data_IF_808512100931
#
_entry.id   IF_808512100931
#
_cell.length_a   1.000
_cell.length_b   1.000
_cell.length_c   1.000
_cell.angle_alpha   90.00
_cell.angle_beta   90.00
_cell.angle_gamma   90.00
#
_symmetry.space_group_name_H-M   'P 1'
#
loop_
_entity.id
_entity.type
_entity.pdbx_description
1 polymer ?
#
# COMPACT_ATOMS: atom_id res chain seq x y z
N UNK A 1 -69.72 31.14 -48.08
CA UNK A 1 -68.34 31.65 -47.01
C UNK A 1 -68.42 31.64 -45.39
N UNK A 2 -67.39 31.30 -44.96
CA UNK A 2 -66.15 30.69 -45.11
C UNK A 2 -65.91 29.84 -43.47
N UNK A 3 -65.75 28.99 -43.39
CA UNK A 3 -64.92 28.28 -42.46
C UNK A 3 -63.93 28.70 -41.84
N UNK A 4 -63.69 28.86 -40.60
CA UNK A 4 -62.26 28.73 -39.92
C UNK A 4 -62.11 28.29 -38.72
N UNK A 5 -61.29 26.74 -38.72
CA UNK A 5 -60.61 26.12 -37.55
C UNK A 5 -59.56 26.68 -36.95
N UNK A 6 -59.74 26.93 -35.81
CA UNK A 6 -58.33 27.53 -34.47
C UNK A 6 -58.29 26.62 -33.39
N UNK A 7 -57.44 25.48 -33.54
CA UNK A 7 -56.96 24.30 -32.41
C UNK A 7 -56.02 25.35 -31.21
N UNK A 8 -55.54 25.37 -30.34
CA UNK A 8 -54.60 26.02 -29.56
C UNK A 8 -55.14 25.94 -28.08
N UNK A 9 -54.37 25.05 -26.97
CA UNK A 9 -53.13 24.61 -26.60
C UNK A 9 -53.46 23.77 -25.42
N UNK A 10 -52.50 22.10 -25.84
CA UNK A 10 -52.46 21.72 -25.10
C UNK A 10 -51.26 22.23 -23.74
N UNK A 11 -51.43 22.38 -22.71
CA UNK A 11 -50.61 22.60 -21.39
C UNK A 11 -50.54 21.48 -21.04
N UNK A 12 -49.96 20.74 -20.85
CA UNK A 12 -48.53 20.17 -19.90
C UNK A 12 -48.45 20.12 -18.74
N UNK A 13 -48.19 18.50 -18.01
CA UNK A 13 -47.90 18.39 -16.83
C UNK A 13 -47.29 16.80 -17.43
N UNK A 14 -46.10 16.70 -18.01
CA UNK A 14 -45.21 15.84 -17.77
C UNK A 14 -44.21 15.89 -16.40
N UNK A 15 -44.55 15.57 -15.49
CA UNK A 15 -43.69 15.60 -14.58
C UNK A 15 -42.65 14.53 -14.52
N UNK A 16 -41.19 14.52 -15.38
CA UNK A 16 -40.01 13.68 -15.60
C UNK A 16 -39.27 14.00 -14.28
N UNK A 17 -39.55 13.32 -13.56
CA UNK A 17 -38.78 13.31 -12.09
C UNK A 17 -37.27 12.40 -12.95
N UNK A 18 -36.47 12.92 -13.59
CA UNK A 18 -34.65 12.59 -14.03
C UNK A 18 -34.54 12.96 -12.37
N UNK A 19 -34.29 11.63 -11.29
CA UNK A 19 -33.49 11.95 -10.63
C UNK A 19 -32.33 10.94 -10.92
N UNK A 20 -31.06 11.71 -11.01
CA UNK A 20 -30.17 11.30 -11.77
C UNK A 20 -29.37 10.76 -9.81
N UNK A 21 -29.09 9.40 -9.78
CA UNK A 21 -28.77 9.16 -8.07
C UNK A 21 -27.19 8.76 -9.32
N UNK A 22 -26.37 9.93 -8.91
CA UNK A 22 -24.90 9.16 -9.48
C UNK A 22 -24.81 9.04 -8.27
N UNK A 23 -24.63 7.63 -7.46
CA UNK A 23 -24.32 7.13 -7.10
C UNK A 23 -22.76 6.59 -7.09
N UNK A 24 -21.93 7.83 -6.91
CA UNK A 24 -20.19 7.59 -6.67
C UNK A 24 -20.03 6.37 -6.31
N UNK A 25 -19.50 5.41 -6.79
CA UNK A 25 -18.52 4.44 -5.75
C UNK A 25 -17.86 5.27 -5.25
N UNK A 26 -17.93 5.27 -3.88
CA UNK A 26 -16.70 5.44 -2.79
C UNK A 26 -15.10 4.48 -3.36
N UNK A 27 -14.47 5.20 -4.76
CA UNK A 27 -12.90 4.39 -4.81
C UNK A 27 -12.37 4.71 -3.42
N UNK A 28 -12.08 3.42 -2.39
CA UNK A 28 -11.43 3.25 -1.50
C UNK A 28 -10.09 3.60 -2.35
N UNK A 29 -9.31 4.98 -1.90
CA UNK A 29 -7.77 5.21 -2.03
C UNK A 29 -7.05 4.22 -1.48
N UNK A 30 -5.96 3.25 -1.86
CA UNK A 30 -5.73 2.54 -1.04
C UNK A 30 -4.20 3.33 -0.54
N UNK A 31 -4.44 3.85 0.60
CA UNK A 31 -3.13 4.84 0.89
C UNK A 31 -1.91 3.72 1.38
N UNK A 32 -0.71 4.04 0.62
CA UNK A 32 0.31 3.61 1.29
C UNK A 32 0.42 4.58 2.58
N UNK A 33 1.16 3.66 3.55
CA UNK A 33 1.37 4.11 4.94
C UNK A 33 2.87 4.45 4.84
N UNK A 34 3.46 3.38 4.31
CA UNK A 34 5.26 3.70 4.21
C UNK A 34 5.72 4.80 3.74
N UNK A 35 6.06 6.03 4.01
CA UNK A 35 7.08 7.13 3.31
C UNK A 35 8.13 6.27 2.55
N UNK A 36 8.11 6.75 1.26
CA UNK A 36 9.23 6.88 1.20
C UNK A 36 9.64 4.68 0.79
N UNK A 37 9.50 4.17 0.42
CA UNK A 37 9.19 2.62 0.85
C UNK A 37 9.85 1.63 -0.16
N UNK A 38 10.68 2.61 -1.77
CA UNK A 38 11.38 2.34 -2.14
C UNK A 38 12.70 3.17 -2.00
N UNK A 39 12.62 3.93 -0.85
CA UNK A 39 13.87 4.70 -0.77
C UNK A 39 14.77 5.28 -1.92
N UNK A 40 13.72 5.89 -2.75
CA UNK A 40 14.04 6.91 -4.24
C UNK A 40 14.44 7.99 -3.43
N UNK A 41 13.64 8.37 -1.97
CA UNK A 41 13.93 9.76 -1.53
C UNK A 41 14.95 9.76 -0.50
N UNK A 42 16.18 9.23 -1.37
CA UNK A 42 17.28 8.86 -0.64
C UNK A 42 17.78 9.72 0.00
N UNK A 43 17.83 11.37 0.21
CA UNK A 43 18.43 12.20 0.60
C UNK A 43 19.98 12.54 0.75
N UNK A 44 20.60 11.38 0.02
CA UNK A 44 21.75 10.94 0.37
C UNK A 44 22.64 11.46 -1.57
N UNK A 45 23.59 12.10 -1.35
CA UNK A 45 24.42 12.54 -2.52
C UNK A 45 25.21 11.31 -3.04
N UNK A 46 25.23 10.17 -4.31
CA UNK A 46 26.06 9.89 -3.98
C UNK A 46 26.50 9.33 -5.21
N UNK A 47 28.00 9.17 -5.69
CA UNK A 47 28.54 8.39 -6.58
C UNK A 47 27.74 7.68 -7.36
N UNK A 48 27.59 7.32 -8.81
CA UNK A 48 26.91 5.94 -9.58
C UNK A 48 27.86 4.95 -9.21
N UNK A 49 26.99 3.83 -9.13
CA UNK A 49 27.05 2.64 -8.23
C UNK A 49 27.88 2.62 -6.90
N UNK A 50 27.61 3.45 -6.07
CA UNK A 50 28.30 3.73 -4.80
C UNK A 50 26.99 3.62 -3.87
N UNK A 51 27.67 3.85 -2.24
CA UNK A 51 26.23 3.43 -1.00
C UNK A 51 27.04 4.07 -0.09
N UNK A 52 26.26 4.61 0.76
CA UNK A 52 26.54 5.09 2.10
C UNK A 52 25.49 4.77 3.18
N UNK A 53 25.81 4.51 4.84
CA UNK A 53 25.28 4.10 5.61
C UNK A 53 24.69 5.35 6.24
N UNK A 54 23.58 4.92 7.01
CA UNK A 54 22.53 5.66 7.77
C UNK A 54 22.88 5.41 8.97
N UNK A 55 23.63 6.18 9.79
CA UNK A 55 24.05 6.42 11.00
C UNK A 55 25.51 5.83 11.35
N UNK A 56 26.60 5.79 10.63
CA UNK A 56 28.05 5.09 10.48
C UNK A 56 28.92 5.98 10.26
N UNK A 57 29.81 6.51 10.92
CA UNK A 57 30.25 7.75 10.99
C UNK A 57 31.31 8.01 9.82
N UNK A 58 31.94 6.88 9.09
CA UNK A 58 32.67 6.88 8.51
C UNK A 58 32.09 6.68 7.22
N UNK A 59 30.99 6.75 6.91
CA UNK A 59 30.65 6.30 5.51
C UNK A 59 29.28 6.81 5.65
N UNK A 60 29.07 8.20 5.79
CA UNK A 60 27.16 8.53 6.54
C UNK A 60 26.94 8.94 5.12
N UNK A 61 24.96 8.51 5.17
CA UNK A 61 24.47 9.17 4.35
C UNK A 61 23.88 10.38 4.64
N UNK A 62 23.60 11.05 5.78
CA UNK A 62 22.92 11.80 6.35
C UNK A 62 21.41 11.56 6.55
N UNK A 63 20.82 11.34 5.96
CA UNK A 63 19.33 11.02 6.51
C UNK A 63 18.42 10.15 5.40
N UNK A 64 17.77 9.40 5.46
CA UNK A 64 17.21 8.65 4.29
C UNK A 64 15.42 9.26 4.60
N UNK A 65 14.92 9.64 3.96
CA UNK A 65 13.52 10.45 4.31
C UNK A 65 12.40 9.79 4.90
N UNK A 66 11.83 9.58 6.01
CA UNK A 66 10.78 8.55 6.66
C UNK A 66 11.84 7.57 7.15
N UNK A 67 13.14 7.39 6.95
CA UNK A 67 13.26 6.16 7.86
C UNK A 67 14.31 6.82 8.60
N UNK A 68 15.02 5.52 9.51
CA UNK A 68 15.68 5.75 10.77
C UNK A 68 16.32 4.21 11.27
N UNK A 69 17.50 4.41 11.54
CA UNK A 69 18.28 2.95 12.24
C UNK A 69 19.55 3.21 11.58
N UNK A 70 20.03 2.10 11.78
CA UNK A 70 21.84 1.62 11.09
C UNK A 70 21.67 0.88 10.21
N UNK A 71 21.98 1.36 8.51
CA UNK A 71 21.75 0.57 7.53
C UNK A 71 22.83 1.03 6.42
N UNK A 72 23.02 0.30 5.14
CA UNK A 72 23.22 0.67 3.94
C UNK A 72 22.15 0.99 3.19
N UNK A 73 22.45 2.29 2.50
CA UNK A 73 21.91 2.96 1.20
C UNK A 73 22.63 2.70 0.38
N UNK A 74 21.58 2.01 -0.67
CA UNK A 74 22.56 0.80 -2.05
C UNK A 74 22.26 1.50 -3.19
N UNK A 75 22.65 2.30 -4.20
CA UNK A 75 22.63 2.20 -5.04
C UNK A 75 22.17 0.75 -6.28
N UNK A 76 21.04 0.75 -6.60
CA UNK A 76 20.56 -0.66 -7.62
C UNK A 76 21.93 -1.34 -8.12
N UNK A 77 22.43 -0.51 -9.05
CA UNK A 77 24.00 -0.78 -9.48
C UNK A 77 25.44 -0.86 -8.65
N UNK A 78 25.44 -1.16 -7.46
CA UNK A 78 26.39 -0.69 -6.77
C UNK A 78 27.50 -1.88 -6.89
N UNK A 79 28.37 -1.76 -7.83
CA UNK A 79 29.26 -3.14 -7.56
C UNK A 79 29.82 -3.46 -6.90
N UNK A 80 30.35 -2.50 -5.59
CA UNK A 80 30.95 -3.22 -4.11
C UNK A 80 29.58 -4.09 -3.49
N UNK A 81 28.28 -4.08 -3.39
CA UNK A 81 26.95 -5.32 -3.14
C UNK A 81 26.98 -6.30 -4.11
N UNK A 82 27.37 -6.28 -5.23
CA UNK A 82 26.63 -7.11 -6.19
C UNK A 82 25.43 -6.99 -6.45
N UNK A 83 24.39 -6.04 -6.40
CA UNK A 83 22.62 -6.60 -5.93
C UNK A 83 22.38 -6.73 -7.41
N UNK A 84 21.69 -7.52 -7.52
CA UNK A 84 20.70 -7.90 -8.64
C UNK A 84 20.10 -6.66 -8.92
N UNK A 85 20.09 -5.99 -10.18
CA UNK A 85 19.41 -4.63 -10.07
C UNK A 85 18.23 -4.73 -9.71
N UNK A 86 17.98 -3.89 -9.08
CA UNK A 86 16.59 -3.80 -8.15
C UNK A 86 15.35 -3.04 -9.78
N UNK A 87 14.27 -3.69 -9.60
CA UNK A 87 13.41 -3.54 -10.78
C UNK A 87 12.47 -2.42 -9.86
N UNK A 88 13.00 -1.86 -8.61
CA UNK A 88 12.19 -0.63 -8.08
C UNK A 88 12.40 0.39 -8.00
N UNK A 89 13.24 0.83 -8.64
CA UNK A 89 14.46 2.08 -8.69
C UNK A 89 15.47 2.33 -8.68
N UNK A 90 16.65 3.59 -8.37
CA UNK A 90 17.90 3.23 -8.23
C UNK A 90 18.60 3.17 -6.34
N UNK A 91 17.64 3.00 -5.75
CA UNK A 91 18.18 2.78 -4.28
C UNK A 91 17.76 1.65 -3.73
N UNK A 92 17.92 1.25 -2.97
CA UNK A 92 17.64 0.01 -1.78
C UNK A 92 17.93 0.52 -0.47
N UNK A 93 17.66 -0.51 0.29
CA UNK A 93 18.06 -0.66 1.82
C UNK A 93 18.93 -2.18 2.15
N UNK A 94 20.26 -2.16 2.69
CA UNK A 94 20.88 -3.54 3.30
C UNK A 94 20.70 -3.83 4.49
N UNK A 95 19.84 -4.87 4.85
CA UNK A 95 20.32 -5.51 6.02
C UNK A 95 21.35 -5.95 6.13
N UNK A 96 22.67 -5.34 6.71
CA UNK A 96 24.42 -6.12 6.41
C UNK A 96 23.99 -6.52 8.24
N UNK A 97 24.48 -7.67 8.47
CA UNK A 97 24.56 -8.80 9.63
C UNK A 97 23.41 -8.20 10.62
N UNK A 98 23.64 -7.52 11.71
CA UNK A 98 22.67 -7.12 12.85
C UNK A 98 22.18 -5.32 12.29
N UNK A 99 22.33 -5.23 11.19
CA UNK A 99 21.91 -3.62 11.00
C UNK A 99 20.15 -3.55 10.93
N UNK A 100 19.64 -2.43 10.64
CA UNK A 100 18.00 -2.32 10.96
C UNK A 100 17.95 -1.43 10.37
N UNK A 101 16.92 -1.13 9.97
CA UNK A 101 15.85 0.36 9.56
C UNK A 101 14.75 0.27 10.00
N UNK A 102 13.88 1.48 9.89
CA UNK A 102 12.46 1.65 10.86
C UNK A 102 11.78 2.76 10.68
N UNK A 103 10.71 2.86 10.83
CA UNK A 103 9.72 3.84 10.53
C UNK A 103 8.42 4.20 11.63
N UNK A 104 8.31 4.76 12.18
CA UNK A 104 6.88 4.83 12.87
C UNK A 104 6.12 5.12 11.80
N UNK A 105 4.79 4.59 12.13
CA UNK A 105 3.72 4.59 11.19
C UNK A 105 2.42 5.24 11.77
N UNK A 106 1.80 6.27 11.47
CA UNK A 106 0.73 6.45 12.27
C UNK A 106 -0.45 5.92 11.35
N UNK A 107 -1.02 4.81 12.00
CA UNK A 107 -2.00 4.26 11.31
C UNK A 107 -3.63 4.70 12.12
N UNK A 108 -4.81 5.27 10.90
CA UNK A 108 -5.71 5.82 11.30
C UNK A 108 -6.91 5.43 12.56
N UNK A 109 -6.57 3.92 12.44
CA UNK A 109 -8.03 3.40 12.77
C UNK A 109 -7.27 1.89 13.40
N UNK A 110 -7.76 1.28 14.23
CA UNK A 110 -7.45 0.08 14.29
C UNK A 110 -8.31 -1.15 13.41
N UNK A 111 -7.12 -1.83 12.84
CA UNK A 111 -7.82 -3.02 11.66
C UNK A 111 -6.56 -3.52 11.25
N UNK A 112 -6.51 -4.23 10.13
CA UNK A 112 -6.35 -5.80 9.68
C UNK A 112 -5.73 -4.94 8.34
N UNK A 113 -4.17 -5.10 8.23
CA UNK A 113 -3.35 -4.44 7.59
C UNK A 113 -2.44 -5.25 6.53
N UNK A 114 -2.25 -4.85 5.44
CA UNK A 114 -0.99 -5.86 4.21
C UNK A 114 -0.24 -5.10 4.34
N UNK A 115 0.78 -5.80 4.94
CA UNK A 115 2.49 -5.34 4.21
C UNK A 115 3.03 -6.28 3.33
N UNK A 116 3.61 -5.50 2.48
CA UNK A 116 4.59 -6.09 1.22
C UNK A 116 5.77 -5.26 0.95
N UNK A 117 6.40 -6.49 0.72
CA UNK A 117 8.03 -5.86 0.81
C UNK A 117 8.69 -6.81 -0.48
N UNK A 118 9.83 -6.33 -1.29
CA UNK A 118 11.07 -7.34 -1.94
C UNK A 118 11.96 -7.82 -1.03
N UNK A 119 12.53 -8.61 -1.35
CA UNK A 119 14.14 -9.49 -0.95
C UNK A 119 14.84 -9.59 -2.05
N UNK A 120 16.06 -9.87 -1.85
CA UNK A 120 16.95 -10.28 -2.89
C UNK A 120 18.30 -10.32 -1.91
N UNK A 121 19.22 -11.42 -2.24
CA UNK A 121 20.76 -11.64 -1.73
C UNK A 121 22.20 -10.79 -2.29
N UNK A 122 23.02 -10.68 -1.51
CA UNK A 122 24.04 -10.17 -1.92
C UNK A 122 24.45 -11.47 -2.40
N UNK A 123 25.33 -10.92 -4.28
CA UNK A 123 25.58 -12.31 -4.83
C UNK A 123 27.46 -12.46 -5.06
N UNK A 124 27.75 -10.96 -4.18
CA UNK A 124 29.33 -10.82 -4.85
C UNK A 124 30.47 -11.01 -3.34
N UNK A 125 29.69 -11.14 -2.28
CA UNK A 125 30.59 -11.07 -1.10
C UNK A 125 29.73 -11.49 0.22
N UNK A 126 30.31 -11.92 1.29
CA UNK A 126 30.01 -12.97 2.56
C UNK A 126 30.01 -13.86 2.44
N UNK A 127 29.34 -15.10 2.96
CA UNK A 127 29.42 -16.20 3.01
C UNK A 127 27.94 -16.50 3.73
N UNK A 128 27.32 -17.56 3.21
CA UNK A 128 25.23 -18.22 3.50
C UNK A 128 24.47 -17.00 3.68
N UNK A 129 23.49 -17.64 3.85
CA UNK A 129 21.87 -16.55 4.07
C UNK A 129 22.18 -15.51 4.88
N UNK A 130 21.59 -14.57 4.35
CA UNK A 130 21.20 -13.36 5.52
C UNK A 130 19.58 -13.77 5.97
N UNK A 131 19.63 -13.79 7.49
CA UNK A 131 18.53 -13.81 8.09
C UNK A 131 17.89 -12.64 8.74
N UNK A 132 16.61 -12.05 8.54
CA UNK A 132 16.09 -10.81 8.96
C UNK A 132 14.69 -11.18 9.71
N UNK A 133 14.36 -10.61 10.47
CA UNK A 133 12.77 -9.89 11.31
C UNK A 133 12.15 -8.90 10.92
N UNK A 134 10.89 -8.95 10.27
CA UNK A 134 9.83 -7.67 10.35
C UNK A 134 9.21 -7.44 11.42
N UNK A 135 9.13 -6.59 11.75
CA UNK A 135 7.85 -6.26 13.45
C UNK A 135 6.97 -5.42 13.27
N UNK A 136 6.24 -4.94 13.74
CA UNK A 136 4.91 -3.96 14.03
C UNK A 136 4.93 -3.61 15.40
N UNK A 137 5.24 -2.09 15.95
CA UNK A 137 5.09 -1.98 17.17
C UNK A 137 5.52 -3.03 18.81
N UNK A 138 6.74 -3.69 18.12
CA UNK A 138 7.47 -3.88 18.77
C UNK A 138 7.54 -6.16 18.99
N UNK A 139 6.59 -6.28 18.23
CA UNK A 139 5.44 -7.43 18.03
C UNK A 139 6.43 -8.36 16.07
N UNK A 140 7.19 -9.23 16.51
CA UNK A 140 7.63 -9.89 15.54
C UNK A 140 6.33 -10.47 14.63
N UNK A 141 6.49 -10.29 13.31
CA UNK A 141 5.44 -10.79 12.32
C UNK A 141 6.21 -11.78 11.42
N UNK A 142 7.34 -11.85 10.66
CA UNK A 142 8.00 -12.89 9.81
C UNK A 142 9.16 -12.63 10.41
N UNK A 143 9.49 -13.52 10.09
CA UNK A 143 11.43 -14.26 10.11
C UNK A 143 11.76 -15.13 9.13
N UNK A 144 12.77 -14.23 7.79
CA UNK A 144 12.95 -14.54 6.93
C UNK A 144 14.72 -14.72 6.47
N UNK A 145 14.73 -15.82 5.68
CA UNK A 145 16.34 -15.79 5.29
C UNK A 145 16.55 -16.26 3.86
N UNK A 146 17.93 -15.00 3.44
CA UNK A 146 17.35 -15.00 2.11
C UNK A 146 19.26 -15.41 1.39
N UNK A 147 19.13 -16.27 0.55
CA UNK A 147 20.25 -16.86 0.18
C UNK A 147 21.26 -16.30 -0.44
N UNK A 148 22.62 -16.46 -0.66
CA UNK A 148 23.55 -15.51 -1.36
C UNK A 148 23.28 -15.70 -2.67
N UNK A 149 23.24 -14.25 -3.43
CA UNK A 149 22.67 -14.10 -4.78
C UNK A 149 21.55 -14.50 -4.99
N UNK A 150 20.39 -14.51 -4.09
CA UNK A 150 19.02 -14.76 -4.55
C UNK A 150 18.36 -13.49 -5.16
N UNK A 151 17.22 -13.80 -5.80
CA UNK A 151 16.86 -12.89 -6.81
C UNK A 151 15.76 -12.53 -6.35
N UNK A 152 15.46 -11.17 -6.77
CA UNK A 152 14.16 -10.73 -6.07
C UNK A 152 13.06 -11.21 -6.20
N UNK A 153 12.47 -10.90 -4.67
CA UNK A 153 11.04 -11.94 -4.32
C UNK A 153 10.09 -10.94 -4.02
N UNK A 154 8.72 -11.23 -3.44
CA UNK A 154 7.85 -10.29 -3.39
C UNK A 154 7.45 -10.92 -2.38
N UNK A 155 7.21 -10.63 -1.05
CA UNK A 155 6.37 -11.21 0.26
C UNK A 155 5.40 -10.16 0.47
N UNK A 156 4.26 -10.81 1.31
CA UNK A 156 3.19 -10.10 1.63
C UNK A 156 2.63 -11.01 2.89
N UNK A 157 2.65 -10.31 3.63
CA UNK A 157 1.50 -10.96 5.24
C UNK A 157 0.47 -9.89 5.52
N UNK A 158 -0.58 -10.36 6.36
CA UNK A 158 -1.35 -9.58 7.03
C UNK A 158 -1.82 -9.16 8.51
N UNK A 159 -1.40 -8.17 9.03
CA UNK A 159 -1.43 -8.46 10.75
C UNK A 159 -2.51 -7.29 11.51
N UNK A 160 -3.09 -7.35 12.65
CA UNK A 160 -3.56 -6.41 13.02
C UNK A 160 -3.13 -5.45 13.89
N UNK A 161 -3.14 -4.26 13.39
CA UNK A 161 -2.96 -2.96 14.50
C UNK A 161 -4.14 -2.01 15.22
N UNK A 162 -3.75 -1.23 15.96
CA UNK A 162 -4.30 -0.44 16.49
C UNK A 162 -4.13 0.82 16.67
N UNK A 163 -3.52 1.36 16.00
CA UNK A 163 -2.80 2.87 15.84
C UNK A 163 -1.46 2.97 15.41
N UNK A 164 -1.02 4.12 16.23
CA UNK A 164 0.34 4.10 15.81
C UNK A 164 1.65 3.25 16.63
N UNK A 165 2.50 2.52 15.47
CA UNK A 165 3.29 1.92 15.84
C UNK A 165 4.69 2.23 14.82
N UNK A 166 5.77 1.47 15.23
CA UNK A 166 7.18 1.33 14.69
C UNK A 166 6.62 -0.38 13.78
N UNK A 167 6.91 0.09 12.31
CA UNK A 167 7.44 -1.06 11.49
C UNK A 167 9.17 -1.12 11.34
N UNK A 168 9.43 -2.62 11.79
CA UNK A 168 11.16 -2.35 11.59
C UNK A 168 11.07 -4.06 11.07
N UNK A 169 12.43 -3.73 10.48
CA UNK A 169 13.03 -4.64 10.02
C UNK A 169 14.67 -4.73 10.58
N UNK A 170 14.68 -5.94 10.95
CA UNK A 170 15.96 -6.31 11.42
C UNK A 170 16.82 -7.11 10.90
N UNK A 171 18.39 -7.07 11.25
CA UNK A 171 18.96 -8.28 10.31
C UNK A 171 19.44 -8.78 11.63
N UNK A 172 19.45 -10.46 11.39
CA UNK A 172 19.88 -11.30 12.61
C UNK A 172 21.03 -11.91 12.65
N UNK A 173 21.85 -11.91 12.13
CA UNK A 173 22.80 -12.88 11.85
C UNK A 173 23.87 -11.63 12.22
N UNK A 174 24.45 -12.08 13.44
CA UNK A 174 25.81 -11.54 14.34
C UNK A 174 27.13 -11.32 13.85
N UNK A 175 27.52 -13.02 12.94
CA UNK A 175 28.72 -13.49 12.16
C UNK A 175 28.60 -12.89 10.85
N UNK A 176 30.07 -12.79 10.33
CA UNK A 176 30.45 -12.15 8.75
C UNK A 176 30.13 -11.12 8.20
N UNK A 177 30.07 -10.68 6.58
CA UNK A 177 29.43 -9.81 6.09
C UNK A 177 28.10 -10.57 5.33
N UNK A 178 27.33 -10.62 5.83
CA UNK A 178 25.98 -11.38 4.81
C UNK A 178 24.85 -9.93 5.17
N UNK A 179 24.15 -10.12 3.88
CA UNK A 179 23.51 -8.99 3.33
C UNK A 179 22.33 -9.67 2.34
N UNK A 180 20.77 -8.64 3.11
CA UNK A 180 19.57 -8.95 2.19
C UNK A 180 19.31 -7.73 1.88
N UNK A 181 18.79 -7.54 0.53
CA UNK A 181 18.76 -6.49 0.12
C UNK A 181 16.72 -6.07 0.59
N UNK A 182 16.43 -5.12 0.79
CA UNK A 182 14.90 -4.97 1.17
C UNK A 182 14.42 -3.69 0.00
N UNK A 183 13.62 -3.52 -0.55
CA UNK A 183 13.01 -2.38 -1.46
C UNK A 183 11.21 -2.96 -1.67
N UNK A 184 10.57 -1.61 -1.90
CA UNK A 184 9.20 -1.72 -2.79
C UNK A 184 8.06 -2.20 -1.51
N UNK A 185 8.55 -1.42 0.00
CA UNK A 185 7.82 -1.83 0.97
C UNK A 185 6.40 -0.87 0.87
N UNK A 186 5.28 -1.78 1.22
CA UNK A 186 4.10 -1.03 0.93
C UNK A 186 3.28 -1.56 2.27
N UNK A 187 2.63 -0.63 3.31
CA UNK A 187 1.61 -0.54 4.10
C UNK A 187 0.08 -0.55 3.81
N UNK A 188 -0.73 -1.48 3.21
CA UNK A 188 -1.75 -0.88 2.86
C UNK A 188 -3.07 -1.39 3.94
N UNK A 189 -4.00 -0.20 4.02
CA UNK A 189 -5.12 -0.72 5.01
C UNK A 189 -6.02 -1.41 4.19
N UNK A 190 -6.80 -2.28 5.13
CA UNK A 190 -7.81 -3.02 4.37
C UNK A 190 -8.96 -2.36 3.66
N UNK A 191 -8.88 -2.36 2.10
CA UNK A 191 -10.04 -1.75 1.71
C UNK A 191 -11.61 -1.99 2.37
N UNK A 192 -11.86 -0.93 2.67
CA UNK A 192 -13.40 -0.69 3.07
C UNK A 192 -14.29 -1.34 2.72
N UNK A 193 -15.35 -2.26 2.52
CA UNK A 193 -16.09 -2.85 1.85
C UNK A 193 -16.89 -1.76 1.39
N UNK A 194 -17.00 -0.69 0.10
CA UNK A 194 -17.26 0.03 -0.22
C UNK A 194 -18.94 0.45 -0.18
N UNK A 195 -19.66 0.65 0.91
CA UNK A 195 -21.02 0.60 0.85
C UNK A 195 -21.52 -0.36 0.64
N UNK A 196 -21.11 -1.50 0.94
CA UNK A 196 -21.66 -3.12 0.01
C UNK A 196 -23.15 -3.21 0.46
N UNK A 197 -22.72 -3.27 2.19
CA UNK A 197 -24.65 -3.54 2.94
C UNK A 197 -25.11 -2.37 2.57
N UNK A 198 -24.72 -1.11 2.27
CA UNK A 198 -25.57 0.37 2.66
C UNK A 198 -26.38 0.37 0.94
N UNK A 199 -25.67 -0.12 -0.21
CA UNK A 199 -25.65 -0.38 -1.89
C UNK A 199 -27.13 -1.79 -1.62
N UNK A 200 -26.50 -2.33 -1.20
CA UNK A 200 -27.19 -3.45 -1.01
C UNK A 200 -28.56 -3.33 -0.12
N UNK A 201 -28.91 -2.34 0.53
CA UNK A 201 -29.98 -2.20 1.51
C UNK A 201 -30.71 -1.27 0.54
N UNK A 202 -30.09 -0.41 -0.08
CA UNK A 202 -30.58 0.30 -0.71
C UNK A 202 -31.05 -0.12 -1.87
N UNK A 203 -30.58 -1.01 -2.73
CA UNK A 203 -31.03 -1.80 -3.66
C UNK A 203 -32.35 -2.84 -3.34
N UNK A 204 -32.38 -3.50 -2.35
CA UNK A 204 -33.94 -4.45 -1.48
C UNK A 204 -34.21 -2.88 -1.08
N UNK A 205 -34.07 -2.17 -0.21
CA UNK A 205 -35.05 -0.85 -0.02
C UNK A 205 -35.98 -0.74 -1.67
N UNK A 206 -35.19 -0.58 -2.64
CA UNK A 206 -35.74 -0.01 -4.07
C UNK A 206 -36.61 -1.54 -4.67
N UNK A 207 -36.28 -2.38 -4.41
CA UNK A 207 -37.12 -3.72 -4.89
C UNK A 207 -38.34 -3.80 -3.94
N UNK A 208 -38.00 -3.70 -2.57
CA UNK A 208 -39.24 -3.99 -1.99
C UNK A 208 -40.34 -2.47 -1.82
N UNK A 209 -39.49 -1.06 -2.06
CA UNK A 209 -40.99 0.02 -2.66
C UNK A 209 -41.40 -0.49 -3.95
N UNK A 210 -40.92 -1.05 -5.20
CA UNK A 210 -41.17 -1.19 -6.50
C UNK A 210 -42.58 -2.46 -6.22
N UNK A 211 -42.57 -3.28 -5.71
CA UNK A 211 -43.40 -4.53 -5.59
C UNK A 211 -44.76 -4.12 -4.84
N UNK A 212 -44.66 -3.01 -4.66
CA UNK A 212 -46.26 -2.37 -3.53
C UNK A 212 -47.07 -1.63 -4.49
N UNK A 213 -47.11 -1.74 -4.89
CA UNK A 213 -48.44 -1.60 -6.62
C UNK A 213 -49.06 -1.96 -6.33
N UNK A 214 -50.31 -3.07 -6.15
CA UNK A 214 -51.30 -3.33 -6.07
C UNK A 214 -52.69 -3.08 -5.66
N UNK A 215 -53.23 -1.61 -6.33
CA UNK A 215 -54.24 -1.01 -6.08
C UNK A 215 -55.79 -2.23 -5.71
N UNK A 216 -56.34 -2.45 -4.64
CA UNK A 216 -57.62 -2.96 -5.22
C UNK A 216 -58.64 -2.20 -5.90
N UNK A 217 -59.12 -2.54 -6.71
CA UNK A 217 -60.23 -1.82 -7.67
C UNK A 217 -61.46 -2.52 -6.31
N UNK A 218 -62.25 -1.55 -5.86
CA UNK A 218 -63.66 -1.79 -5.36
C UNK A 218 -65.02 -1.92 -6.30
N UNK A 219 -65.21 -2.86 -6.18
CA UNK A 219 -66.04 -3.45 -6.56
C UNK A 219 -67.62 -2.10 -6.21
N UNK A 220 -68.40 -1.75 -7.10
CA UNK A 220 -69.58 -0.94 -6.70
C UNK A 220 -70.39 -1.21 -7.76
N UNK A 221 -71.86 -1.33 -7.40
CA UNK A 221 -73.14 -2.17 -7.49
C UNK A 221 -73.44 -1.38 -9.09
#
# INVERSE_FOLDING_TARGET
>A
MNQEYGMKTLAFAYAILLAFCTAGAAQATSNNYVSNGSFEASGASLVDGSYCYLNVASHECGGVTGWSGQFPLIQSVSGPWGVPNSPYGAFLAGLQGQSHFEQTLALPAAGRYTLSWSDAGRANYGSGPQSYRVSFGGVSLETRSVSMGAAWSGHALTFTATGVGELRFDGLNGDGDRTAFIDNILLLAPVPEPSSYSMLLIGLGLLAFSTRRETPEKFIK
#
